data_IF_760690631254
#
_entry.id   IF_760690631254
#
_cell.length_a   1.000
_cell.length_b   1.000
_cell.length_c   1.000
_cell.angle_alpha   90.00
_cell.angle_beta   90.00
_cell.angle_gamma   90.00
#
_symmetry.space_group_name_H-M   'P 1'
#
loop_
_entity.id
_entity.type
_entity.pdbx_description
1 polymer ?
#
# COMPACT_ATOMS: atom_id res chain seq x y z
N UNK A 1 23.20 5.05 29.63
CA UNK A 1 23.58 3.34 29.31
C UNK A 1 22.58 3.82 28.32
N UNK A 2 23.04 3.98 26.80
CA UNK A 2 22.70 4.85 25.95
C UNK A 2 22.76 3.61 24.87
N UNK A 3 22.19 3.30 23.41
CA UNK A 3 22.30 3.26 21.91
C UNK A 3 22.46 1.80 21.84
N UNK A 4 21.33 1.12 21.74
CA UNK A 4 20.97 -0.56 21.05
C UNK A 4 19.99 -0.59 20.85
N UNK A 5 18.86 0.40 20.15
CA UNK A 5 17.56 -0.27 19.28
C UNK A 5 17.27 0.31 18.19
N UNK A 6 18.50 0.83 17.63
CA UNK A 6 18.45 1.62 16.10
C UNK A 6 18.78 1.06 14.88
N UNK A 7 19.26 -0.51 15.12
CA UNK A 7 19.70 -1.06 14.29
C UNK A 7 18.37 -2.31 13.39
N UNK A 8 18.01 -2.50 14.22
CA UNK A 8 16.33 -3.34 13.93
C UNK A 8 15.58 -2.67 12.90
N UNK A 9 15.07 -1.34 13.70
CA UNK A 9 14.08 -0.65 13.22
C UNK A 9 14.72 -0.56 10.79
N UNK A 10 15.67 -0.37 10.89
CA UNK A 10 16.49 -0.18 9.74
C UNK A 10 16.26 -1.70 8.97
N UNK A 11 16.45 -2.77 8.98
CA UNK A 11 16.36 -4.36 9.30
C UNK A 11 14.89 -4.36 8.23
N UNK A 12 13.40 -4.26 9.41
CA UNK A 12 12.09 -4.14 9.18
C UNK A 12 12.14 -3.22 7.95
N UNK A 13 12.43 -2.46 7.93
CA UNK A 13 11.87 -1.21 6.83
C UNK A 13 12.80 -1.58 5.31
N UNK A 14 14.07 -2.12 4.89
CA UNK A 14 14.63 -2.49 4.22
C UNK A 14 13.89 -3.76 3.74
N UNK A 15 13.46 -4.96 4.48
CA UNK A 15 12.70 -6.02 4.12
C UNK A 15 11.07 -5.71 3.57
N UNK A 16 10.77 -4.72 4.17
CA UNK A 16 9.29 -4.37 3.33
C UNK A 16 9.73 -3.48 2.13
N UNK A 17 10.58 -2.89 1.64
CA UNK A 17 11.08 -2.63 0.66
C UNK A 17 11.26 -3.92 -0.37
N UNK A 18 11.74 -4.48 0.24
CA UNK A 18 12.25 -6.23 -0.79
C UNK A 18 11.13 -6.70 -1.44
N UNK A 19 10.39 -7.02 -0.05
CA UNK A 19 8.85 -7.38 -0.34
C UNK A 19 7.99 -6.97 -1.63
N UNK A 20 8.69 -5.10 -1.56
CA UNK A 20 7.18 -4.26 -2.27
C UNK A 20 8.14 -4.73 -3.52
N UNK A 21 9.07 -4.80 -3.65
CA UNK A 21 9.91 -5.03 -5.40
C UNK A 21 9.41 -5.97 -5.81
N UNK A 22 9.80 -7.10 -4.94
CA UNK A 22 9.26 -8.65 -5.32
C UNK A 22 7.98 -8.41 -6.39
N UNK A 23 7.23 -7.61 -4.90
CA UNK A 23 5.37 -8.21 -5.51
C UNK A 23 5.20 -7.18 -6.54
N UNK A 24 5.87 -6.17 -6.95
CA UNK A 24 5.50 -4.97 -8.30
C UNK A 24 6.12 -6.28 -8.97
N UNK A 25 7.34 -6.63 -9.14
CA UNK A 25 7.83 -7.80 -10.65
C UNK A 25 7.35 -8.56 -10.63
N UNK A 26 6.84 -9.16 -9.77
CA UNK A 26 5.46 -10.35 -9.67
C UNK A 26 4.55 -9.46 -10.20
N UNK A 27 3.79 -8.57 -10.14
CA UNK A 27 2.87 -8.05 -10.50
C UNK A 27 2.88 -7.21 -11.82
N UNK A 28 3.98 -6.77 -12.37
CA UNK A 28 3.98 -6.55 -13.80
C UNK A 28 4.53 -7.83 -14.74
N UNK A 29 5.22 -9.41 -14.08
CA UNK A 29 4.89 -10.14 -15.20
C UNK A 29 3.77 -10.36 -15.09
N UNK A 30 2.80 -10.59 -14.20
CA UNK A 30 1.24 -11.10 -13.87
C UNK A 30 0.73 -10.14 -15.40
N UNK A 31 0.63 -8.99 -14.84
CA UNK A 31 -0.37 -8.10 -15.74
C UNK A 31 0.17 -8.36 -17.33
N UNK A 32 1.57 -8.37 -17.66
CA UNK A 32 2.25 -8.74 -19.33
C UNK A 32 1.44 -9.84 -19.45
N UNK A 33 1.20 -10.79 -18.62
CA UNK A 33 0.33 -12.20 -19.38
C UNK A 33 -1.01 -12.13 -19.80
N UNK A 34 -1.75 -11.32 -18.76
CA UNK A 34 -2.62 -11.35 -18.42
C UNK A 34 -3.75 -10.59 -19.63
N UNK A 35 -3.05 -9.25 -20.26
CA UNK A 35 -3.84 -8.56 -20.80
C UNK A 35 -4.37 -7.53 -20.07
N UNK A 36 -4.74 -7.84 -18.55
CA UNK A 36 -6.23 -7.14 -18.23
C UNK A 36 -5.63 -5.32 -17.56
N UNK A 37 -6.44 -4.62 -17.94
CA UNK A 37 -6.27 -3.27 -18.33
C UNK A 37 -6.64 -2.66 -16.24
N UNK A 38 -7.94 -3.79 -15.64
CA UNK A 38 -7.76 -3.18 -14.53
C UNK A 38 -7.29 -4.37 -13.68
N UNK A 39 -6.23 -5.01 -13.50
CA UNK A 39 -5.47 -6.27 -12.62
C UNK A 39 -5.51 -5.05 -11.24
N UNK A 40 -6.05 -5.67 -10.32
CA UNK A 40 -5.66 -4.91 -8.50
C UNK A 40 -5.24 -6.02 -8.10
N UNK A 41 -3.95 -5.91 -7.15
CA UNK A 41 -3.26 -6.90 -6.48
C UNK A 41 -3.37 -6.55 -5.32
N UNK A 42 -4.08 -7.21 -4.13
CA UNK A 42 -4.39 -7.53 -2.81
C UNK A 42 -2.83 -6.98 -1.97
N UNK A 43 -2.64 -6.49 -1.18
CA UNK A 43 -1.58 -6.45 -0.30
C UNK A 43 -1.72 -6.05 1.16
N UNK A 44 -0.79 -6.52 1.79
CA UNK A 44 -0.80 -5.94 3.33
C UNK A 44 -0.67 -5.06 3.61
N UNK A 45 -1.38 -4.42 4.91
CA UNK A 45 -1.65 -2.43 5.68
C UNK A 45 -0.34 -1.93 5.19
N UNK A 46 0.72 -2.87 5.88
CA UNK A 46 2.18 -2.08 5.57
C UNK A 46 3.01 -1.91 4.16
N UNK A 47 2.92 -2.47 3.17
CA UNK A 47 3.21 -2.37 2.22
C UNK A 47 2.38 -1.38 1.11
N UNK A 48 1.06 -1.43 1.75
CA UNK A 48 -0.06 -0.13 0.69
C UNK A 48 0.63 1.01 1.48
N UNK A 49 0.83 1.48 2.60
CA UNK A 49 1.24 2.79 3.69
C UNK A 49 3.00 3.43 2.77
N UNK A 50 3.25 1.69 3.12
CA UNK A 50 4.72 2.30 2.55
C UNK A 50 4.51 3.23 0.80
N UNK A 51 3.65 2.49 0.03
CA UNK A 51 3.61 2.77 -1.11
C UNK A 51 2.70 4.32 -1.20
N UNK A 52 2.05 4.44 -0.16
CA UNK A 52 1.30 6.02 -0.10
C UNK A 52 1.97 6.95 0.62
N UNK A 53 3.27 6.46 1.23
CA UNK A 53 4.21 7.58 1.59
C UNK A 53 5.09 8.13 0.36
N UNK A 54 5.35 7.08 -0.65
CA UNK A 54 6.23 6.91 -2.30
C UNK A 54 5.16 7.62 -3.25
N UNK A 55 4.26 7.48 -3.17
CA UNK A 55 3.37 8.16 -4.36
C UNK A 55 2.60 9.42 -4.10
N UNK A 56 2.51 10.52 -4.99
CA UNK A 56 1.60 11.37 -4.94
C UNK A 56 -0.56 11.05 -4.09
N UNK A 57 -0.63 12.03 -3.30
CA UNK A 57 -1.93 11.64 -2.89
C UNK A 57 -3.36 11.84 -3.96
N UNK A 58 -2.62 12.58 -5.11
CA UNK A 58 -3.90 12.05 -6.00
C UNK A 58 -3.31 10.43 -6.79
N UNK A 59 -2.33 9.64 -6.44
CA UNK A 59 -2.86 8.24 -6.87
C UNK A 59 -3.35 7.58 -5.92
N UNK A 60 -3.52 7.98 -4.65
CA UNK A 60 -3.96 7.19 -2.95
C UNK A 60 -5.61 7.69 -3.18
N UNK A 61 -6.08 6.49 -2.51
CA UNK A 61 -7.83 6.17 -2.93
C UNK A 61 -8.26 5.29 -1.93
N UNK A 62 -8.41 6.04 -0.35
CA UNK A 62 -9.18 5.59 0.33
C UNK A 62 -10.88 5.83 0.18
N UNK A 63 -11.58 4.50 0.20
CA UNK A 63 -13.15 4.78 0.45
C UNK A 63 -13.94 3.50 1.44
N UNK A 64 -14.60 3.53 1.95
CA UNK A 64 -15.35 2.78 2.26
C UNK A 64 -16.51 1.80 1.42
N UNK A 65 -16.49 0.27 1.29
CA UNK A 65 -16.99 -0.24 0.85
C UNK A 65 -18.18 -0.54 0.85
N UNK A 66 -19.27 -1.17 0.36
CA UNK A 66 -21.05 -2.09 0.29
C UNK A 66 -20.70 -3.06 1.50
N UNK A 67 -20.73 -2.91 2.99
CA UNK A 67 -20.44 -3.59 3.97
C UNK A 67 -19.75 -3.13 5.25
N UNK A 68 -19.21 -1.81 5.23
CA UNK A 68 -18.48 -0.80 5.89
C UNK A 68 -17.28 -1.10 6.11
N UNK A 69 -16.31 -1.93 5.37
CA UNK A 69 -15.32 -2.38 5.04
C UNK A 69 -14.24 -1.18 4.44
N UNK A 70 -13.26 -0.72 4.97
CA UNK A 70 -12.73 0.72 4.43
C UNK A 70 -11.17 0.03 3.51
N UNK A 71 -11.59 0.61 2.22
CA UNK A 71 -10.46 0.19 1.00
C UNK A 71 -9.38 1.46 0.79
N UNK A 72 -8.06 0.89 0.73
CA UNK A 72 -7.13 1.80 0.45
C UNK A 72 -6.80 1.41 -1.19
N UNK A 73 -6.90 2.36 -2.45
CA UNK A 73 -6.42 1.75 -3.14
C UNK A 73 -4.78 3.02 -3.93
N UNK A 74 -4.22 2.11 -4.38
CA UNK A 74 -2.67 2.76 -4.61
C UNK A 74 -2.15 2.69 -5.97
N UNK A 75 -2.13 3.59 -6.98
CA UNK A 75 -1.37 3.37 -7.96
C UNK A 75 0.23 3.69 -8.06
N UNK A 76 1.06 2.46 -7.92
CA UNK A 76 2.51 2.78 -7.73
C UNK A 76 3.25 1.82 -9.11
N UNK A 77 3.81 2.65 -9.31
CA UNK A 77 4.69 1.70 -10.91
C UNK A 77 3.57 1.55 -12.03
N UNK A 78 2.27 2.27 -12.01
CA UNK A 78 1.68 2.02 -12.86
C UNK A 78 0.21 0.66 -12.51
N UNK A 79 0.55 -0.08 -11.30
CA UNK A 79 0.12 -1.40 -10.91
C UNK A 79 -0.97 -0.72 -9.71
N UNK A 80 -2.22 -0.98 -9.73
CA UNK A 80 -3.13 -0.88 -8.51
C UNK A 80 -3.16 -1.77 -7.80
N UNK A 81 -2.66 -1.31 -6.40
CA UNK A 81 -2.53 -2.33 -5.29
C UNK A 81 -3.56 -1.28 -3.85
N UNK A 82 -4.25 -2.22 -3.75
CA UNK A 82 -5.71 -2.69 -3.04
C UNK A 82 -5.32 -3.26 -1.70
N UNK A 83 -5.88 -2.80 -0.49
CA UNK A 83 -5.90 -3.21 0.89
C UNK A 83 -7.51 -2.95 1.39
N UNK A 84 -8.10 -4.23 1.38
CA UNK A 84 -9.12 -4.07 2.35
C UNK A 84 -8.86 -4.39 3.81
N UNK A 85 -9.15 -3.14 4.59
CA UNK A 85 -9.10 -3.28 6.32
C UNK A 85 -10.76 -3.48 6.50
N UNK A 86 -11.00 -3.91 7.82
CA UNK A 86 -12.20 -4.16 7.78
C UNK A 86 -13.01 -3.35 8.68
N UNK A 87 -14.24 -3.25 9.20
CA UNK A 87 -14.48 -2.13 9.73
C UNK A 87 -14.54 -0.61 10.55
N UNK A 88 -13.37 -0.82 10.90
CA UNK A 88 -11.85 0.07 11.08
C UNK A 88 -11.33 0.78 9.91
N UNK A 89 -11.37 2.41 9.91
CA UNK A 89 -10.04 2.84 9.49
C UNK A 89 -8.36 2.85 9.93
N UNK A 90 -7.53 2.67 9.30
CA UNK A 90 -6.52 2.33 9.91
C UNK A 90 -5.85 4.22 10.01
N UNK A 91 -5.42 4.75 11.46
CA UNK A 91 -4.95 5.94 11.70
C UNK A 91 -4.46 6.06 10.34
N UNK A 92 -3.05 5.52 10.21
CA UNK A 92 -1.90 5.91 9.45
C UNK A 92 -3.23 6.74 8.01
N UNK A 93 -4.16 5.90 7.58
CA UNK A 93 -5.02 6.02 6.28
C UNK A 93 -5.57 8.04 6.49
N UNK A 94 -5.59 8.18 7.79
CA UNK A 94 -6.44 9.89 7.73
C UNK A 94 -5.56 10.69 7.95
N UNK A 95 -4.02 10.46 7.12
CA UNK A 95 -3.08 11.02 7.02
C UNK A 95 -3.32 11.79 5.33
N UNK A 96 -3.74 10.63 4.73
CA UNK A 96 -3.73 10.44 3.43
C UNK A 96 -5.36 10.73 2.62
N UNK A 97 -6.54 10.82 3.93
CA UNK A 97 -7.19 10.68 3.32
C UNK A 97 -7.82 12.44 2.94
N UNK A 98 -7.44 12.97 1.86
CA UNK A 98 -8.01 13.82 1.19
C UNK A 98 -9.69 14.33 1.76
N UNK A 99 -9.89 14.10 2.86
CA UNK A 99 -11.12 15.28 3.27
C UNK A 99 -11.13 16.52 2.40
N UNK A 100 -12.02 16.53 1.54
CA UNK A 100 -12.14 17.75 0.61
C UNK A 100 -13.20 18.35 1.71
N UNK A 101 -12.49 19.75 2.54
CA UNK A 101 -13.02 20.17 3.79
C UNK A 101 -12.47 21.91 3.56
#
# INVERSE_FOLDING_TARGET
>A
MDDGSNYEARDELDVLYDQLDELVESTKQLKSSLNASEFKCDTSLELITLMMEEVPVSDIRIYKQIGGAWVAEVKYHGINFVHINGKHKPEVWEEFDNEDG
#
